data_IF_101322022773
#
_entry.id   IF_101322022773
#
_cell.length_a   1.000
_cell.length_b   1.000
_cell.length_c   1.000
_cell.angle_alpha   90.00
_cell.angle_beta   90.00
_cell.angle_gamma   90.00
#
_symmetry.space_group_name_H-M   'P 1'
#
loop_
_entity.id
_entity.type
_entity.pdbx_description
1 polymer ?
#
# COMPACT_ATOMS: atom_id res chain seq x y z
N UNK A 1 -11.26 -31.62 12.25
CA UNK A 1 -11.02 -30.51 10.95
C UNK A 1 -11.44 -29.36 11.29
N UNK A 2 -9.96 -29.11 11.67
CA UNK A 2 -9.39 -27.61 12.48
C UNK A 2 -9.44 -26.50 11.44
N UNK A 3 -10.50 -25.53 11.58
CA UNK A 3 -10.60 -24.62 10.48
C UNK A 3 -9.60 -23.48 10.70
N UNK A 4 -8.85 -24.10 9.37
CA UNK A 4 -7.94 -23.31 8.51
C UNK A 4 -8.63 -21.90 8.39
N UNK A 5 -8.30 -20.78 8.66
CA UNK A 5 -8.58 -19.55 8.48
C UNK A 5 -8.87 -19.61 7.03
N UNK A 6 -9.86 -18.97 6.36
CA UNK A 6 -10.01 -19.15 5.01
C UNK A 6 -9.26 -18.16 4.64
N UNK A 7 -7.64 -17.94 4.32
CA UNK A 7 -6.95 -16.67 3.82
C UNK A 7 -7.98 -16.06 2.41
N UNK A 8 -8.74 -15.05 2.90
CA UNK A 8 -9.20 -13.98 2.00
C UNK A 8 -8.42 -14.03 0.81
N UNK A 9 -8.20 -14.73 0.02
CA UNK A 9 -7.43 -14.80 -1.21
C UNK A 9 -7.88 -13.72 -2.11
N UNK A 10 -9.55 -13.01 -1.68
CA UNK A 10 -9.69 -11.82 -2.27
C UNK A 10 -9.08 -10.47 -1.86
N UNK A 11 -7.60 -10.55 -0.86
CA UNK A 11 -7.18 -9.77 -0.31
C UNK A 11 -5.51 -10.14 -0.75
N UNK A 12 -5.07 -11.07 -1.12
CA UNK A 12 -3.87 -11.75 -1.54
C UNK A 12 -3.06 -10.98 -2.83
N UNK A 13 -3.99 -10.61 -3.49
CA UNK A 13 -3.62 -9.71 -4.59
C UNK A 13 -3.70 -8.33 -4.30
N UNK A 14 -3.94 -7.60 -3.97
CA UNK A 14 -4.14 -6.30 -3.28
C UNK A 14 -2.68 -5.91 -2.18
N UNK A 15 -2.54 -7.24 -1.65
CA UNK A 15 -1.20 -6.91 -0.44
C UNK A 15 -0.05 -7.08 -1.58
N UNK A 16 0.12 -8.42 -2.72
CA UNK A 16 1.02 -8.48 -3.69
C UNK A 16 1.19 -6.91 -3.95
N UNK A 17 0.05 -6.42 -4.90
CA UNK A 17 0.09 -5.02 -5.63
C UNK A 17 0.51 -4.25 -4.99
N UNK A 18 0.02 -4.04 -3.75
CA UNK A 18 1.17 -3.07 -2.56
C UNK A 18 2.34 -3.25 -2.19
N UNK A 19 3.19 -4.43 -2.41
CA UNK A 19 4.28 -4.59 -2.36
C UNK A 19 5.41 -4.75 -3.45
N UNK A 20 4.58 -4.75 -4.81
CA UNK A 20 5.11 -4.85 -5.87
C UNK A 20 5.22 -2.64 -6.18
N UNK A 21 3.78 -1.99 -6.22
CA UNK A 21 4.16 -0.55 -6.02
C UNK A 21 5.17 -0.06 -5.07
N UNK A 22 5.39 -0.36 -3.68
CA UNK A 22 6.29 0.08 -2.67
C UNK A 22 7.70 -0.07 -3.78
N UNK A 23 7.91 -0.85 -4.46
CA UNK A 23 9.45 -0.45 -5.04
C UNK A 23 9.35 0.32 -6.16
N UNK A 24 8.40 1.23 -6.61
CA UNK A 24 8.10 2.87 -7.18
C UNK A 24 8.16 3.62 -6.65
N UNK A 25 8.31 3.56 -5.02
CA UNK A 25 7.97 4.73 -3.87
C UNK A 25 9.79 5.70 -3.96
N UNK A 26 9.20 6.80 -4.40
CA UNK A 26 10.61 7.74 -4.20
C UNK A 26 11.31 7.32 -3.30
N UNK A 27 12.44 7.22 -3.58
CA UNK A 27 13.88 7.38 -2.23
C UNK A 27 14.45 8.49 -2.18
N UNK A 28 14.52 8.78 -1.10
CA UNK A 28 15.07 9.85 -0.92
C UNK A 28 15.82 9.90 0.46
N UNK A 29 15.75 10.96 1.65
CA UNK A 29 15.96 10.94 2.65
C UNK A 29 15.33 10.13 3.50
N UNK A 30 14.34 9.68 3.16
CA UNK A 30 13.14 8.87 3.59
C UNK A 30 12.11 8.18 2.49
N UNK A 31 11.46 7.32 3.26
CA UNK A 31 10.29 6.45 1.82
C UNK A 31 9.16 7.63 1.52
N UNK A 32 9.17 8.04 0.54
CA UNK A 32 8.26 8.75 0.68
C UNK A 32 6.46 7.91 -0.27
N UNK A 33 5.73 8.91 -0.31
CA UNK A 33 4.62 8.20 -1.02
C UNK A 33 4.58 7.70 -1.88
N UNK A 34 3.71 6.69 -1.97
CA UNK A 34 3.63 5.79 -3.48
C UNK A 34 2.74 6.96 -4.61
N UNK A 35 3.27 7.20 -5.57
CA UNK A 35 2.82 8.55 -6.45
C UNK A 35 1.86 7.32 -7.37
N UNK A 36 0.59 8.38 -7.43
CA UNK A 36 -0.67 7.93 -7.83
C UNK A 36 -0.55 7.69 -9.18
N UNK A 37 0.41 8.04 -9.82
CA UNK A 37 0.42 7.69 -11.47
C UNK A 37 1.33 6.17 -11.56
N UNK A 38 2.00 5.63 -10.86
CA UNK A 38 2.37 4.45 -10.58
C UNK A 38 0.91 3.26 -10.12
N UNK A 39 0.49 3.75 -9.32
CA UNK A 39 -0.73 3.12 -9.05
C UNK A 39 -1.72 2.63 -10.31
N UNK A 40 -2.16 3.63 -10.68
CA UNK A 40 -2.94 3.89 -11.71
C UNK A 40 -2.71 3.30 -13.00
N UNK A 41 -1.33 3.15 -13.36
CA UNK A 41 -0.45 2.84 -14.22
C UNK A 41 -0.78 1.19 -14.12
N UNK A 42 -0.42 0.56 -12.69
CA UNK A 42 -0.79 -0.98 -12.10
C UNK A 42 -2.27 -1.30 -12.00
N UNK A 43 -2.88 -1.00 -12.14
CA UNK A 43 -4.14 -0.95 -11.68
C UNK A 43 -4.64 -1.16 -13.38
N UNK A 44 -4.36 -0.39 -14.17
CA UNK A 44 -4.66 -0.74 -15.86
C UNK A 44 -3.74 -1.79 -16.44
N UNK A 45 -2.47 -1.54 -16.14
CA UNK A 45 -1.95 -2.45 -17.23
C UNK A 45 -1.97 -3.92 -16.28
N UNK A 46 -1.83 -4.20 -15.30
CA UNK A 46 -2.05 -5.62 -14.45
C UNK A 46 -3.06 -5.72 -13.91
N UNK A 47 -4.08 -5.21 -13.31
CA UNK A 47 -5.56 -5.43 -13.06
C UNK A 47 -6.89 -5.28 -14.20
N UNK A 48 -6.37 -4.64 -14.88
CA UNK A 48 -7.33 -4.78 -16.05
C UNK A 48 -8.37 -3.03 -15.82
N UNK A 49 -7.96 -2.68 -14.66
CA UNK A 49 -9.17 -1.55 -14.29
C UNK A 49 -8.84 -0.22 -15.12
N UNK A 50 -9.75 -0.58 -15.96
CA UNK A 50 -10.16 0.90 -16.99
C UNK A 50 -11.24 1.89 -16.58
N UNK A 51 -11.90 1.78 -15.65
CA UNK A 51 -12.64 2.39 -15.26
C UNK A 51 -12.38 3.49 -14.26
N UNK A 52 -12.87 4.77 -14.18
CA UNK A 52 -11.58 5.95 -13.27
C UNK A 52 -12.24 5.92 -11.74
N UNK A 53 -13.50 4.99 -11.45
CA UNK A 53 -14.07 5.25 -10.58
C UNK A 53 -13.40 3.58 -10.14
N UNK A 54 -13.51 2.98 -10.37
CA UNK A 54 -12.62 1.48 -9.89
C UNK A 54 -11.06 1.92 -9.42
N UNK A 55 -10.26 2.95 -10.58
CA UNK A 55 -8.83 3.26 -9.95
C UNK A 55 -9.30 4.20 -8.79
N UNK A 56 -10.03 5.20 -8.92
CA UNK A 56 -10.04 5.34 -7.38
C UNK A 56 -9.61 5.06 -6.46
N UNK A 57 -10.89 3.75 -6.04
CA UNK A 57 -11.25 3.07 -5.27
C UNK A 57 -9.68 2.19 -4.99
N UNK A 58 -9.36 2.00 -5.86
CA UNK A 58 -7.94 1.22 -6.06
C UNK A 58 -7.01 2.07 -5.57
N UNK A 59 -6.61 2.81 -5.86
CA UNK A 59 -5.70 4.19 -5.27
C UNK A 59 -5.93 4.25 -3.91
N UNK A 60 -7.22 4.49 -3.31
CA UNK A 60 -7.71 5.13 -1.88
C UNK A 60 -7.38 3.72 -1.05
N UNK A 61 -8.06 2.68 -1.74
CA UNK A 61 -6.89 1.57 -0.93
C UNK A 61 -5.03 0.95 -0.90
N UNK A 62 -4.73 0.88 -1.19
CA UNK A 62 -3.21 1.52 -1.51
C UNK A 62 -2.86 2.81 -0.88
N UNK A 63 -3.45 3.76 -1.35
CA UNK A 63 -2.90 4.80 -0.14
C UNK A 63 -3.40 4.54 1.27
N UNK A 64 -4.38 4.04 1.57
CA UNK A 64 -4.46 3.62 3.22
C UNK A 64 -3.66 3.21 3.74
N UNK A 65 -3.45 1.94 3.08
CA UNK A 65 -2.21 1.00 3.24
C UNK A 65 -0.96 1.47 3.25
N UNK A 66 -0.23 2.39 2.63
CA UNK A 66 1.20 3.38 2.06
C UNK A 66 0.99 4.23 3.70
N UNK A 67 -0.14 4.42 4.13
CA UNK A 67 -0.13 5.66 5.16
C UNK A 67 0.06 4.99 6.16
N UNK A 68 -0.53 3.59 6.82
CA UNK A 68 -0.71 2.83 7.53
C UNK A 68 1.17 2.50 7.76
N UNK A 69 1.94 2.27 6.32
CA UNK A 69 3.06 1.95 6.11
C UNK A 69 4.03 3.00 6.74
N UNK A 70 4.11 4.32 6.22
CA UNK A 70 4.43 5.01 6.18
C UNK A 70 4.47 6.08 7.84
N UNK A 71 3.42 5.22 8.52
CA UNK A 71 2.89 5.59 10.14
C UNK A 71 4.85 5.09 11.10
N UNK A 72 5.03 6.31 11.71
CA UNK A 72 5.96 5.87 12.40
C UNK A 72 5.66 5.29 13.34
N UNK A 73 6.06 3.96 13.69
CA UNK A 73 5.59 2.77 14.95
C UNK A 73 6.56 3.60 15.91
N UNK A 74 5.16 4.15 16.44
CA UNK A 74 5.42 4.79 18.41
C UNK A 74 6.74 4.42 19.03
N UNK A 75 7.51 5.34 18.75
CA UNK A 75 8.45 5.50 20.04
C UNK A 75 8.93 4.97 20.95
N UNK A 76 10.26 4.76 20.63
CA UNK A 76 11.51 4.46 20.98
C UNK A 76 12.68 5.41 20.75
N UNK A 77 12.41 6.76 21.14
CA UNK A 77 13.76 8.04 21.52
C UNK A 77 13.47 8.88 22.78
N UNK A 78 12.88 8.31 23.82
CA UNK A 78 13.67 8.99 25.04
C UNK A 78 12.88 10.24 25.09
N UNK A 79 11.96 11.08 25.78
CA UNK A 79 11.59 12.00 26.82
C UNK A 79 13.66 12.12 27.69
N UNK A 80 14.09 12.91 27.62
CA UNK A 80 15.44 12.37 27.80
C UNK A 80 16.46 13.72 27.79
N UNK A 81 16.05 15.32 27.68
CA UNK A 81 17.22 16.20 27.53
C UNK A 81 16.55 17.14 28.80
N UNK A 82 16.47 17.16 30.15
CA UNK A 82 16.51 18.13 30.77
C UNK A 82 17.51 19.69 30.53
#
# INVERSE_FOLDING_TARGET
MDGEPENDQSLDWVWAAFWRLTTCRGVGMAPGQIPWTAVAQYGREQCGIDDPDDLDDFWDLIHTMDMEFLKPKGGEQASGAT
#
